data_IF_374845200008
#
_entry.id   IF_374845200008
#
_cell.length_a   1.000
_cell.length_b   1.000
_cell.length_c   1.000
_cell.angle_alpha   90.00
_cell.angle_beta   90.00
_cell.angle_gamma   90.00
#
_symmetry.space_group_name_H-M   'P 1'
#
loop_
_entity.id
_entity.type
_entity.pdbx_description
1 polymer ?
#
# COMPACT_ATOMS: atom_id res chain seq x y z
N UNK A 1 -13.76 14.61 -9.13
CA UNK A 1 -13.80 13.44 -9.70
C UNK A 1 -14.30 12.42 -9.06
N UNK A 2 -13.50 12.63 -7.48
CA UNK A 2 -13.71 11.63 -6.58
C UNK A 2 -14.98 11.13 -5.73
N UNK A 3 -15.55 12.98 -5.54
CA UNK A 3 -16.86 13.38 -5.20
C UNK A 3 -17.90 13.02 -6.20
N UNK A 4 -18.32 12.16 -7.65
CA UNK A 4 -18.72 11.75 -8.42
C UNK A 4 -18.78 10.28 -8.09
N UNK A 5 -17.64 9.70 -8.14
CA UNK A 5 -17.39 8.39 -7.69
C UNK A 5 -18.25 7.94 -6.64
N UNK A 6 -18.14 8.99 -5.69
CA UNK A 6 -18.74 8.47 -4.08
C UNK A 6 -20.42 8.79 -4.41
N UNK A 7 -20.58 9.62 -5.30
CA UNK A 7 -22.19 9.78 -5.55
C UNK A 7 -22.61 8.71 -6.42
N UNK A 8 -21.99 8.01 -7.40
CA UNK A 8 -22.37 7.07 -7.92
C UNK A 8 -22.32 5.60 -7.54
N UNK A 9 -21.87 5.35 -6.18
CA UNK A 9 -21.74 3.91 -5.46
C UNK A 9 -23.08 4.15 -4.54
N UNK A 10 -22.68 2.76 -4.18
CA UNK A 10 -24.12 2.88 -2.73
C UNK A 10 -23.34 3.46 -1.40
N UNK A 11 -24.58 3.76 -0.44
CA UNK A 11 -23.52 3.92 0.43
C UNK A 11 -22.70 3.75 1.41
N UNK A 12 -22.49 2.18 1.57
CA UNK A 12 -21.62 1.54 2.15
C UNK A 12 -20.73 0.73 1.23
N UNK A 13 -20.93 1.50 -0.03
CA UNK A 13 -19.88 1.09 -0.87
C UNK A 13 -17.96 1.55 -0.17
N UNK A 14 -16.94 1.18 -0.32
CA UNK A 14 -15.77 1.41 0.14
C UNK A 14 -14.72 1.63 -1.21
N UNK A 15 -14.11 2.56 -1.20
CA UNK A 15 -12.90 2.47 -2.23
C UNK A 15 -11.50 2.16 -1.68
N UNK A 16 -10.73 1.65 -2.34
CA UNK A 16 -8.79 1.90 -1.98
C UNK A 16 -8.90 2.55 -2.99
N UNK A 17 -7.82 3.65 -3.20
CA UNK A 17 -7.36 4.42 -3.54
C UNK A 17 -5.76 4.11 -3.38
N UNK A 18 -4.92 3.93 -5.02
CA UNK A 18 -3.30 3.53 -5.12
C UNK A 18 -2.35 5.19 -5.04
N UNK A 19 -2.01 5.29 -4.12
CA UNK A 19 -0.76 6.24 -4.00
C UNK A 19 -0.34 6.24 -5.47
N UNK A 20 0.30 7.77 -5.63
CA UNK A 20 0.87 7.78 -6.84
C UNK A 20 2.15 7.06 -6.93
N UNK A 21 2.15 6.83 -8.73
CA UNK A 21 3.58 6.03 -9.08
C UNK A 21 4.56 7.20 -8.84
N UNK A 22 4.15 8.19 -9.43
CA UNK A 22 5.21 9.20 -9.09
C UNK A 22 5.90 9.17 -7.77
N UNK A 23 5.79 8.77 -7.01
CA UNK A 23 5.96 9.31 -5.14
C UNK A 23 6.76 8.08 -5.19
N UNK A 24 6.21 6.52 -5.31
CA UNK A 24 6.57 5.48 -5.12
C UNK A 24 7.45 4.84 -6.30
N UNK A 25 7.40 5.41 -7.25
CA UNK A 25 8.70 4.88 -8.25
C UNK A 25 9.32 5.76 -8.94
N UNK A 26 9.24 6.65 -8.86
CA UNK A 26 10.06 7.76 -9.57
C UNK A 26 10.81 8.65 -8.70
N UNK A 27 10.36 9.50 -7.47
CA UNK A 27 10.95 9.63 -6.18
C UNK A 27 11.19 8.72 -5.49
N UNK A 28 11.07 7.90 -5.18
CA UNK A 28 11.31 6.66 -4.30
C UNK A 28 10.98 7.22 -2.88
N UNK A 29 9.73 8.00 -2.36
CA UNK A 29 9.84 8.59 -1.18
C UNK A 29 10.29 10.05 -1.18
N UNK A 30 10.98 10.53 -1.73
CA UNK A 30 12.32 11.37 -1.99
C UNK A 30 10.96 12.87 -1.86
N UNK A 31 11.19 13.88 -0.94
CA UNK A 31 10.68 14.84 -0.63
C UNK A 31 8.82 14.54 -0.65
N UNK A 32 8.34 13.65 0.07
CA UNK A 32 6.83 13.10 0.01
C UNK A 32 5.58 14.43 0.37
N UNK A 33 6.07 15.74 1.31
CA UNK A 33 4.94 16.01 1.36
C UNK A 33 4.09 16.08 0.34
N UNK A 34 4.43 17.28 -0.55
CA UNK A 34 3.68 17.98 -1.43
C UNK A 34 2.73 16.63 -2.36
N UNK A 35 3.45 15.57 -2.58
CA UNK A 35 2.68 14.82 -3.45
C UNK A 35 2.06 13.73 -2.53
N UNK A 36 2.43 13.80 -1.70
CA UNK A 36 0.59 12.95 -0.16
C UNK A 36 -0.03 14.36 -0.39
N UNK A 37 -0.11 15.19 0.29
CA UNK A 37 -0.99 16.18 0.19
C UNK A 37 -1.95 16.48 -0.78
N UNK A 38 -1.37 16.72 -2.12
CA UNK A 38 -2.45 16.62 -3.32
C UNK A 38 -3.28 15.12 -3.43
N UNK A 39 -2.63 13.82 -3.17
CA UNK A 39 -3.17 12.91 -3.16
C UNK A 39 -4.51 12.36 -2.37
N UNK A 40 -3.84 13.17 -0.31
CA UNK A 40 -5.14 13.67 0.17
C UNK A 40 -6.42 14.24 0.19
N UNK A 41 -5.74 15.82 -0.70
CA UNK A 41 -6.82 16.96 -0.79
C UNK A 41 -7.79 16.02 -1.67
N UNK A 42 -7.38 15.70 -2.59
CA UNK A 42 -8.37 14.76 -4.23
C UNK A 42 -9.20 13.31 -3.38
N UNK A 43 -8.45 12.98 -2.37
CA UNK A 43 -9.09 11.80 -1.99
C UNK A 43 -10.19 11.74 -0.90
N UNK A 44 -9.88 13.04 -0.19
CA UNK A 44 -11.06 13.50 0.38
C UNK A 44 -12.73 13.52 -0.19
N UNK A 45 -12.73 14.00 -1.25
CA UNK A 45 -13.81 13.87 -2.05
C UNK A 45 -14.61 12.82 -1.95
N UNK A 46 -14.27 11.26 -1.65
CA UNK A 46 -14.71 10.14 -1.10
C UNK A 46 -15.12 10.36 -0.21
N UNK A 47 -14.68 11.31 1.53
CA UNK A 47 -15.59 10.93 2.81
C UNK A 47 -15.47 9.59 3.25
N UNK A 48 -16.11 9.46 3.87
CA UNK A 48 -16.54 8.07 4.62
C UNK A 48 -16.67 6.70 3.01
N UNK A 49 -16.24 6.70 2.37
CA UNK A 49 -16.41 6.03 1.78
C UNK A 49 -14.68 5.90 1.44
N UNK A 50 -13.69 6.61 1.26
CA UNK A 50 -13.15 6.28 1.64
C UNK A 50 -11.97 5.65 2.14
N UNK A 51 -11.47 4.14 1.81
CA UNK A 51 -11.09 3.16 2.77
C UNK A 51 -9.61 3.11 2.66
N UNK A 52 -9.10 2.18 2.86
CA UNK A 52 -7.43 2.01 2.63
C UNK A 52 -6.65 2.52 1.15
N UNK A 53 -5.68 3.25 1.66
CA UNK A 53 -4.79 3.99 0.39
C UNK A 53 -3.04 3.30 0.06
N UNK A 54 -3.10 2.53 -0.90
CA UNK A 54 -2.29 1.70 -1.08
C UNK A 54 -0.93 1.89 -1.56
N UNK A 55 0.42 2.32 -1.36
CA UNK A 55 1.55 2.43 -1.17
C UNK A 55 2.41 1.42 -2.04
N UNK A 56 2.57 1.25 -3.37
CA UNK A 56 3.03 -0.10 -4.05
C UNK A 56 4.67 0.20 -4.38
N UNK A 57 5.78 -0.05 -4.30
CA UNK A 57 6.69 -0.30 -4.58
C UNK A 57 7.36 -0.58 -5.35
N UNK A 58 7.95 0.24 -6.78
CA UNK A 58 8.89 -1.34 -7.46
C UNK A 58 10.00 -1.98 -7.40
N UNK A 59 9.80 -3.48 -8.02
CA UNK A 59 10.22 -4.62 -7.93
C UNK A 59 12.35 -4.34 -7.61
N UNK A 60 12.68 -2.90 -8.93
CA UNK A 60 13.49 -2.62 -8.27
C UNK A 60 14.09 -1.94 -7.25
N UNK A 61 13.40 -1.47 -6.40
CA UNK A 61 14.14 -0.85 -5.22
C UNK A 61 14.08 -1.46 -3.75
N UNK A 62 15.30 -1.74 -3.83
CA UNK A 62 15.77 -2.43 -2.63
C UNK A 62 15.22 -1.53 -1.31
N UNK A 63 15.55 -1.86 -0.26
CA UNK A 63 15.35 -1.25 0.97
C UNK A 63 15.94 -0.43 1.08
N UNK A 64 15.25 0.83 1.94
CA UNK A 64 15.71 2.05 2.38
C UNK A 64 14.82 2.56 3.25
N UNK A 65 15.58 2.35 4.29
CA UNK A 65 14.79 2.87 6.15
C UNK A 65 14.86 4.25 6.04
N UNK A 66 15.35 5.23 5.67
CA UNK A 66 16.32 6.24 5.99
C UNK A 66 15.16 7.31 4.85
N UNK A 67 14.29 6.67 4.33
CA UNK A 67 13.46 6.65 3.63
C UNK A 67 12.26 6.71 3.66
N UNK A 68 11.64 5.34 3.99
CA UNK A 68 10.61 4.58 4.71
C UNK A 68 10.09 5.21 5.72
N UNK A 69 11.20 5.70 6.92
CA UNK A 69 10.92 6.05 8.17
C UNK A 69 10.36 7.29 7.98
N UNK A 70 10.50 8.61 7.60
CA UNK A 70 10.15 10.16 7.60
C UNK A 70 8.84 9.81 6.83
N UNK A 71 8.81 8.81 5.68
CA UNK A 71 7.30 8.77 4.92
C UNK A 71 6.27 8.03 5.96
N UNK A 72 6.83 7.05 6.89
CA UNK A 72 5.48 6.50 7.72
C UNK A 72 5.24 7.45 8.52
N UNK A 73 6.63 8.77 9.25
CA UNK A 73 5.97 9.45 10.02
C UNK A 73 5.07 10.67 9.77
N UNK A 74 5.34 11.06 8.28
CA UNK A 74 4.04 11.67 7.91
C UNK A 74 2.97 10.84 6.98
N UNK A 75 2.68 9.91 7.23
CA UNK A 75 1.15 9.04 6.98
C UNK A 75 0.59 9.38 8.30
N UNK A 76 0.75 9.24 9.31
CA UNK A 76 1.00 9.65 10.71
C UNK A 76 0.05 11.01 11.13
N UNK A 77 0.22 11.72 10.47
CA UNK A 77 -0.56 13.23 10.22
C UNK A 77 -2.18 13.29 9.73
N UNK A 78 -2.15 11.90 9.38
CA UNK A 78 -3.48 11.20 8.88
C UNK A 78 -4.50 10.22 9.84
N UNK A 79 -4.43 10.82 11.23
CA UNK A 79 -4.83 9.81 12.03
C UNK A 79 -5.86 8.84 11.98
N UNK A 80 -7.02 9.52 11.02
CA UNK A 80 -8.10 8.09 10.48
C UNK A 80 -8.00 7.37 9.18
N UNK A 81 -6.63 7.67 8.72
CA UNK A 81 -6.48 7.16 7.39
C UNK A 81 -6.19 6.01 7.60
N UNK A 82 -6.29 5.09 7.27
CA UNK A 82 -5.68 3.49 7.09
C UNK A 82 -4.50 3.54 5.12
N UNK A 83 -3.49 3.14 5.59
CA UNK A 83 -2.69 3.01 4.97
C UNK A 83 -2.28 1.81 4.61
N UNK A 84 -1.39 1.31 3.55
CA UNK A 84 -0.94 -0.02 3.34
C UNK A 84 0.45 0.18 2.21
N UNK A 85 1.24 -0.70 2.37
CA UNK A 85 2.29 -0.72 1.91
C UNK A 85 2.82 -2.00 1.50
N UNK A 86 2.59 -1.85 -0.07
CA UNK A 86 3.16 -2.89 -1.29
C UNK A 86 4.26 -3.08 -1.24
N UNK A 87 5.63 -4.16 -1.00
CA UNK A 87 6.57 -3.96 -1.31
C UNK A 87 6.63 -5.42 -2.50
N UNK A 88 7.85 -5.00 -3.30
CA UNK A 88 7.80 -5.76 -4.73
C UNK A 88 8.98 -6.20 -4.66
N UNK A 89 10.36 -5.83 -3.66
CA UNK A 89 11.57 -6.42 -3.57
C UNK A 89 11.63 -7.23 -1.91
N UNK A 90 12.21 -8.36 -2.38
CA UNK A 90 12.24 -9.47 -0.78
C UNK A 90 13.33 -8.87 0.34
N UNK A 91 14.15 -7.96 -0.34
CA UNK A 91 14.77 -6.98 1.05
C UNK A 91 13.82 -6.10 1.81
N UNK A 92 12.71 -5.49 1.73
CA UNK A 92 12.24 -4.53 2.24
C UNK A 92 11.42 -5.84 3.44
N UNK A 93 11.38 -7.64 3.21
CA UNK A 93 10.37 -8.45 3.79
C UNK A 93 11.52 -8.79 4.97
N UNK A 94 11.83 -7.97 6.26
CA UNK A 94 12.60 -7.81 7.19
C UNK A 94 11.69 -7.81 8.64
N UNK A 95 12.07 -8.13 9.87
CA UNK A 95 11.60 -7.62 10.73
C UNK A 95 11.86 -6.07 11.48
N UNK A 96 12.68 -5.62 10.94
CA UNK A 96 13.33 -3.52 11.12
C UNK A 96 11.99 -3.10 10.21
N UNK A 97 11.38 -4.01 8.92
CA UNK A 97 10.42 -2.67 8.47
C UNK A 97 8.90 -2.78 8.87
N UNK A 98 9.20 -4.53 9.63
CA UNK A 98 7.39 -4.68 10.02
C UNK A 98 7.69 -3.88 11.88
N UNK A 99 8.30 -3.36 12.32
CA UNK A 99 8.47 -3.11 13.08
C UNK A 99 8.32 -0.95 13.16
N UNK A 100 8.80 -0.54 11.96
CA UNK A 100 8.68 0.49 11.91
C UNK A 100 7.07 0.77 11.27
N UNK A 101 6.49 -0.11 10.48
CA UNK A 101 5.09 -0.39 10.21
C UNK A 101 3.88 0.00 11.15
N UNK A 102 4.41 -0.55 12.33
CA UNK A 102 3.32 -1.21 13.20
C UNK A 102 3.21 -0.16 14.24
N UNK A 103 4.94 0.37 14.48
CA UNK A 103 4.81 1.33 15.22
C UNK A 103 3.96 2.98 14.33
N UNK A 104 4.06 2.62 13.13
CA UNK A 104 3.47 3.70 12.15
C UNK A 104 1.89 3.68 11.83
N UNK A 105 1.01 2.25 12.49
CA UNK A 105 -0.52 2.01 11.99
C UNK A 105 -0.58 1.55 10.54
N UNK A 106 0.73 1.35 10.03
CA UNK A 106 0.42 1.10 8.79
C UNK A 106 0.48 -0.24 8.33
N UNK A 107 -0.56 -0.78 7.30
CA UNK A 107 -0.61 -2.76 7.05
C UNK A 107 0.82 -2.75 6.07
N UNK A 108 1.18 -3.85 6.13
CA UNK A 108 2.21 -4.87 4.98
C UNK A 108 0.75 -5.56 4.26
N UNK A 109 0.53 -4.89 2.94
CA UNK A 109 -0.03 -5.51 1.58
C UNK A 109 0.79 -6.75 1.62
N UNK A 110 -0.44 -7.74 1.94
CA UNK A 110 -0.77 -9.33 1.76
C UNK A 110 -0.58 -10.10 0.12
N UNK A 111 -0.01 -9.77 -1.08
CA UNK A 111 0.06 -9.79 -2.20
C UNK A 111 -0.39 -11.53 -2.79
N UNK A 112 -1.15 -12.07 -3.83
CA UNK A 112 -1.10 -13.09 -3.51
C UNK A 112 -0.83 -13.14 -5.15
N UNK A 113 0.08 -13.54 -5.71
CA UNK A 113 0.85 -13.90 -6.85
C UNK A 113 1.76 -14.59 -6.83
N UNK A 114 2.55 -15.63 -7.86
CA UNK A 114 3.36 -16.85 -7.58
C UNK A 114 4.41 -15.19 -7.95
N UNK A 115 4.49 -14.53 -8.21
CA UNK A 115 5.41 -13.49 -8.55
C UNK A 115 6.01 -12.28 -7.75
N UNK A 116 5.47 -12.30 -7.30
CA UNK A 116 5.60 -10.97 -6.30
C UNK A 116 5.87 -11.86 -4.55
N UNK A 117 7.08 -11.08 -3.80
CA UNK A 117 7.09 -11.54 -2.60
C UNK A 117 6.54 -11.44 -1.56
N UNK A 118 5.78 -12.13 -0.91
CA UNK A 118 4.93 -12.46 0.14
C UNK A 118 5.44 -13.13 1.67
N UNK A 119 5.68 -12.35 2.42
CA UNK A 119 5.85 -12.85 4.05
C UNK A 119 4.59 -12.39 4.72
N UNK A 120 3.93 -13.42 5.54
CA UNK A 120 2.67 -12.94 6.68
C UNK A 120 2.88 -12.52 7.82
N UNK A 121 2.96 -10.84 8.30
CA UNK A 121 3.34 -10.03 8.74
C UNK A 121 2.01 -9.47 8.72
N UNK A 122 1.49 -9.75 10.20
CA UNK A 122 0.34 -8.65 9.89
C UNK A 122 0.80 -7.15 11.21
N UNK A 123 1.20 -6.12 10.64
CA UNK A 123 1.82 -5.25 11.09
C UNK A 123 0.25 -4.10 11.72
N UNK A 124 -0.60 -4.30 11.69
CA UNK A 124 -2.30 -3.67 12.19
C UNK A 124 -3.31 -4.84 12.04
N UNK A 125 -4.06 -4.22 13.45
CA UNK A 125 -5.43 -5.08 13.53
C UNK A 125 -6.34 -5.51 12.60
N UNK A 126 -5.84 -5.04 10.85
CA UNK A 126 -6.42 -5.00 10.42
C UNK A 126 -5.46 -5.63 9.02
N UNK A 127 -5.74 -5.96 7.90
CA UNK A 127 -5.21 -6.59 6.62
C UNK A 127 -5.26 -5.81 5.08
N UNK A 128 -4.47 -6.09 4.48
CA UNK A 128 -5.35 -5.40 3.61
C UNK A 128 -4.34 -7.14 2.02
N UNK A 129 -5.23 -7.74 1.85
CA UNK A 129 -5.24 -8.61 0.60
C UNK A 129 -5.05 -8.33 -0.52
N UNK A 130 -4.30 -8.25 -1.71
CA UNK A 130 -4.37 -8.12 -3.35
C UNK A 130 -3.76 -9.68 -3.89
N UNK A 131 -4.99 -9.77 -4.49
CA UNK A 131 -5.03 -10.96 -5.51
C UNK A 131 -4.51 -9.65 -7.25
N UNK A 132 -3.01 -10.47 -7.44
CA UNK A 132 -2.72 -9.91 -8.95
C UNK A 132 -3.12 -10.48 -9.83
N UNK A 133 -3.53 -11.68 -9.94
CA UNK A 133 -3.83 -12.70 -10.98
C UNK A 133 -5.48 -13.48 -10.57
N UNK A 134 -6.47 -13.63 -11.66
CA UNK A 134 -7.57 -14.14 -11.71
C UNK A 134 -7.38 -15.48 -12.14
N UNK A 135 -6.02 -16.05 -12.72
CA UNK A 135 -6.08 -17.31 -13.10
C UNK A 135 -5.20 -18.17 -12.09
N UNK A 136 -5.27 -19.38 -11.86
CA UNK A 136 -4.43 -19.89 -10.89
C UNK A 136 -4.37 -21.17 -11.85
N UNK A 137 -3.19 -21.00 -12.82
CA UNK A 137 -1.92 -21.80 -13.61
C UNK A 137 -1.48 -23.30 -12.39
N UNK A 138 -3.01 -23.80 -12.01
CA UNK A 138 -2.45 -25.09 -10.84
C UNK A 138 -1.50 -25.95 -12.10
N UNK A 139 -1.10 -26.21 -12.39
CA UNK A 139 -0.31 -26.75 -13.70
C UNK A 139 1.44 -26.68 -13.35
N UNK A 140 1.43 -25.55 -12.63
CA UNK A 140 3.09 -24.63 -12.89
C UNK A 140 3.97 -25.25 -11.23
N UNK A 141 3.11 -25.49 -10.56
CA UNK A 141 3.89 -25.89 -9.12
C UNK A 141 4.27 -27.32 -8.74
N UNK A 142 3.60 -28.14 -9.29
CA UNK A 142 3.71 -29.69 -9.08
C UNK A 142 5.03 -30.76 -10.12
N UNK A 143 5.08 -29.64 -11.41
CA UNK A 143 6.12 -29.98 -12.18
C UNK A 143 8.30 -30.18 -11.90
N UNK A 144 7.95 -29.61 -10.96
CA UNK A 144 9.53 -28.98 -10.30
C UNK A 144 9.52 -29.68 -8.81
N UNK A 145 8.96 -30.75 -8.40
CA UNK A 145 9.48 -31.95 -7.10
C UNK A 145 10.22 -33.21 -7.45
#
# INVERSE_FOLDING_TARGET
MFENWREQTPPNFVFTVKGSRYLTHMKKLKDPIEPLSRLMERASGLQEKLGPILFQFPHTWHINLERLQPFLELLQTYPKQKFTVEFRHPSWLVPQVYKLLESAGVALCLPVSPTVPLDVCLTTPWTYIRMHSGQWDIMGYWLQR
#
